data_IF_629419994314
#
_entry.id   IF_629419994314
#
_cell.length_a   1.000
_cell.length_b   1.000
_cell.length_c   1.000
_cell.angle_alpha   90.00
_cell.angle_beta   90.00
_cell.angle_gamma   90.00
#
_symmetry.space_group_name_H-M   'P 1'
#
loop_
_entity.id
_entity.type
_entity.pdbx_description
1 polymer ?
2 water ?
#
# COMPACT_ATOMS: atom_id res chain seq x y z
N UNK A 3 2.27 -22.13 10.62
CA UNK A 3 2.38 -21.78 9.16
C UNK A 3 1.04 -21.28 8.62
N UNK A 4 1.09 -20.24 7.79
CA UNK A 4 -0.13 -19.67 7.28
C UNK A 4 0.20 -18.87 6.03
N UNK A 5 -0.68 -18.92 5.00
CA UNK A 5 -0.51 -18.02 3.85
C UNK A 5 -0.85 -16.58 4.25
N UNK A 6 -0.56 -15.62 3.38
CA UNK A 6 -0.86 -14.23 3.73
C UNK A 6 -2.37 -13.99 3.79
N UNK A 7 -2.77 -13.20 4.77
CA UNK A 7 -4.12 -12.65 4.82
C UNK A 7 -4.04 -11.19 5.26
N UNK A 8 -4.98 -10.41 4.79
CA UNK A 8 -5.10 -9.01 5.22
C UNK A 8 -6.12 -8.88 6.34
N UNK A 9 -5.66 -8.40 7.48
CA UNK A 9 -6.53 -8.09 8.58
C UNK A 9 -7.07 -6.68 8.45
N UNK A 10 -6.28 -5.77 7.87
CA UNK A 10 -6.70 -4.41 7.51
C UNK A 10 -6.33 -4.25 6.05
N UNK A 11 -7.31 -3.88 5.22
CA UNK A 11 -7.13 -3.73 3.76
C UNK A 11 -7.17 -2.25 3.36
N UNK A 12 -6.72 -1.99 2.14
CA UNK A 12 -6.77 -0.65 1.59
C UNK A 12 -8.20 -0.16 1.44
N UNK A 13 -8.38 1.16 1.51
CA UNK A 13 -9.68 1.77 1.33
C UNK A 13 -9.52 3.05 0.49
N UNK A 14 -10.56 3.38 -0.26
CA UNK A 14 -10.48 4.54 -1.14
C UNK A 14 -10.26 5.81 -0.30
N UNK A 15 -9.50 6.75 -0.87
CA UNK A 15 -9.27 8.06 -0.28
C UNK A 15 -9.34 9.13 -1.36
N UNK A 16 -9.70 10.34 -0.94
CA UNK A 16 -9.67 11.52 -1.82
C UNK A 16 -9.06 12.66 -1.05
N UNK A 17 -7.86 13.08 -1.47
CA UNK A 17 -7.08 14.09 -0.76
C UNK A 17 -6.94 15.34 -1.61
N UNK A 18 -6.56 16.45 -1.00
CA UNK A 18 -6.25 17.66 -1.75
C UNK A 18 -4.76 17.69 -2.10
N UNK A 19 -4.46 18.26 -3.26
CA UNK A 19 -3.08 18.47 -3.65
C UNK A 19 -2.37 19.20 -2.53
N UNK A 20 -1.14 18.75 -2.24
CA UNK A 20 -0.34 19.30 -1.17
C UNK A 20 -0.43 18.55 0.16
N UNK A 21 -1.49 17.76 0.34
CA UNK A 21 -1.65 16.96 1.55
C UNK A 21 -0.86 15.70 1.46
N UNK A 22 -0.37 15.24 2.58
CA UNK A 22 0.29 13.94 2.62
C UNK A 22 -0.78 12.82 2.57
N UNK A 23 -0.35 11.65 2.09
CA UNK A 23 -1.20 10.48 2.02
C UNK A 23 -0.51 9.34 2.74
N UNK A 24 -1.27 8.56 3.49
CA UNK A 24 -0.82 7.26 4.00
C UNK A 24 -1.84 6.22 3.53
N UNK A 25 -1.31 5.13 3.01
CA UNK A 25 -2.12 3.92 2.73
C UNK A 25 -1.58 2.85 3.67
N UNK A 26 -2.45 2.27 4.49
CA UNK A 26 -2.03 1.30 5.48
C UNK A 26 -2.78 -0.01 5.28
N UNK A 27 -2.04 -1.11 5.49
CA UNK A 27 -2.62 -2.44 5.62
C UNK A 27 -2.02 -3.11 6.83
N UNK A 28 -2.67 -4.17 7.28
CA UNK A 28 -2.08 -5.08 8.28
C UNK A 28 -2.16 -6.47 7.69
N UNK A 29 -1.01 -7.12 7.57
CA UNK A 29 -0.93 -8.44 6.98
C UNK A 29 -0.55 -9.46 8.06
N UNK A 30 -1.10 -10.66 7.96
CA UNK A 30 -0.65 -11.81 8.75
C UNK A 30 -0.16 -12.89 7.79
N UNK A 31 0.61 -13.82 8.36
CA UNK A 31 1.16 -14.95 7.61
C UNK A 31 2.46 -15.40 8.27
N UNK A 32 2.81 -16.66 8.06
CA UNK A 32 4.05 -17.20 8.62
C UNK A 32 4.62 -18.16 7.62
N UNK A 33 5.84 -17.95 7.11
CA UNK A 33 6.71 -16.82 7.39
C UNK A 33 6.07 -15.48 7.03
N UNK A 34 6.58 -14.43 7.65
CA UNK A 34 6.11 -13.07 7.42
C UNK A 34 6.02 -12.81 5.91
N UNK A 35 4.86 -12.37 5.41
CA UNK A 35 4.78 -12.10 3.97
C UNK A 35 5.72 -11.00 3.50
N UNK A 36 6.09 -11.11 2.23
CA UNK A 36 6.78 -10.03 1.51
C UNK A 36 5.66 -9.17 0.90
N UNK A 37 5.71 -7.87 1.21
CA UNK A 37 4.66 -6.93 0.84
C UNK A 37 5.23 -5.91 -0.12
N UNK A 38 4.54 -5.74 -1.25
CA UNK A 38 4.95 -4.81 -2.27
C UNK A 38 3.74 -4.02 -2.77
N UNK A 39 4.05 -2.88 -3.38
CA UNK A 39 3.04 -1.88 -3.74
C UNK A 39 3.08 -1.60 -5.23
N UNK A 40 1.89 -1.50 -5.83
CA UNK A 40 1.73 -1.13 -7.23
C UNK A 40 0.79 0.04 -7.33
N UNK A 41 0.99 0.84 -8.40
CA UNK A 41 0.03 1.88 -8.81
C UNK A 41 -0.32 1.55 -10.27
N UNK A 42 -1.61 1.41 -10.56
CA UNK A 42 -2.04 1.04 -11.91
C UNK A 42 -1.25 -0.16 -12.43
N UNK A 43 -1.05 -1.14 -11.55
CA UNK A 43 -0.42 -2.42 -11.88
C UNK A 43 1.06 -2.30 -12.25
N UNK A 44 1.70 -1.18 -11.88
CA UNK A 44 3.16 -0.99 -12.07
C UNK A 44 3.81 -0.85 -10.70
N UNK A 45 5.04 -1.30 -10.50
CA UNK A 45 5.70 -1.15 -9.20
C UNK A 45 5.77 0.30 -8.81
N UNK A 46 5.57 0.57 -7.53
CA UNK A 46 5.76 1.91 -7.00
C UNK A 46 7.26 2.11 -6.73
N UNK A 47 7.90 2.98 -7.49
CA UNK A 47 9.32 3.25 -7.31
C UNK A 47 9.49 4.27 -6.20
N UNK A 48 10.23 3.97 -5.15
CA UNK A 48 10.35 4.93 -4.08
C UNK A 48 11.31 6.07 -4.45
N UNK A 49 11.08 7.22 -3.83
CA UNK A 49 11.93 8.36 -3.94
C UNK A 49 11.72 9.14 -2.58
N UNK A 50 12.27 10.31 -2.41
CA UNK A 50 12.20 10.97 -1.10
C UNK A 50 10.77 11.31 -0.66
N UNK A 51 9.86 11.42 -1.63
CA UNK A 51 8.52 11.83 -1.27
C UNK A 51 7.54 10.74 -1.55
N UNK A 52 7.99 9.52 -1.76
CA UNK A 52 7.07 8.39 -1.81
C UNK A 52 7.86 7.13 -1.44
N UNK A 53 7.42 6.41 -0.42
CA UNK A 53 8.19 5.24 0.02
C UNK A 53 7.30 4.37 0.88
N UNK A 54 7.74 3.11 0.98
CA UNK A 54 7.06 2.08 1.74
C UNK A 54 7.73 1.92 3.10
N UNK A 55 6.93 1.60 4.12
CA UNK A 55 7.40 1.38 5.47
C UNK A 55 6.79 0.07 5.99
N UNK A 56 7.55 -0.63 6.83
CA UNK A 56 7.06 -1.76 7.62
C UNK A 56 7.23 -1.44 9.09
N UNK A 57 6.11 -1.56 9.81
CA UNK A 57 5.99 -1.32 11.31
C UNK A 57 5.54 -2.59 12.06
N UNK A 58 5.47 -2.58 13.39
CA UNK A 58 5.18 -3.83 14.17
C UNK A 58 3.76 -4.28 13.92
N UNK A 59 3.49 -5.54 14.23
CA UNK A 59 2.21 -6.13 14.13
C UNK A 59 1.75 -6.29 12.73
N UNK A 60 2.67 -6.32 11.77
CA UNK A 60 2.31 -6.53 10.40
C UNK A 60 1.79 -5.30 9.68
N UNK A 61 1.95 -4.11 10.28
CA UNK A 61 1.51 -2.87 9.60
C UNK A 61 2.48 -2.56 8.48
N UNK A 62 1.94 -2.28 7.30
CA UNK A 62 2.72 -1.88 6.14
C UNK A 62 2.05 -0.63 5.58
N UNK A 63 2.87 0.35 5.24
CA UNK A 63 2.32 1.64 4.81
C UNK A 63 3.04 2.09 3.53
N UNK A 64 2.29 2.78 2.68
CA UNK A 64 2.85 3.56 1.60
C UNK A 64 2.59 5.04 1.94
N UNK A 65 3.65 5.83 2.00
CA UNK A 65 3.57 7.26 2.30
C UNK A 65 3.87 8.06 1.03
N UNK A 66 3.02 9.06 0.77
CA UNK A 66 3.24 10.03 -0.29
C UNK A 66 3.27 11.41 0.36
N UNK A 67 4.34 12.16 0.14
CA UNK A 67 4.47 13.50 0.72
C UNK A 67 4.03 14.53 -0.33
N UNK A 68 3.09 15.39 0.08
CA UNK A 68 2.58 16.51 -0.73
C UNK A 68 2.03 15.97 -2.06
N UNK A 69 0.82 15.44 -1.96
CA UNK A 69 0.17 14.78 -3.09
C UNK A 69 0.07 15.71 -4.29
N UNK A 70 0.22 15.10 -5.46
CA UNK A 70 0.05 15.75 -6.75
C UNK A 70 -1.09 15.06 -7.50
N UNK A 71 -1.72 15.73 -8.47
CA UNK A 71 -2.78 15.07 -9.22
C UNK A 71 -2.33 13.73 -9.80
N UNK A 72 -1.10 13.64 -10.26
CA UNK A 72 -0.64 12.40 -10.87
C UNK A 72 -0.47 11.23 -9.90
N UNK A 73 -0.51 11.49 -8.59
CA UNK A 73 -0.51 10.38 -7.65
C UNK A 73 -1.82 9.60 -7.72
N UNK A 74 -2.90 10.21 -8.24
CA UNK A 74 -4.17 9.50 -8.29
C UNK A 74 -4.01 8.21 -9.09
N UNK A 75 -4.73 7.18 -8.68
CA UNK A 75 -4.71 5.92 -9.40
C UNK A 75 -5.20 4.81 -8.49
N UNK A 76 -5.12 3.58 -9.01
CA UNK A 76 -5.52 2.41 -8.25
C UNK A 76 -4.26 1.77 -7.67
N UNK A 77 -4.21 1.65 -6.36
CA UNK A 77 -3.06 1.10 -5.67
C UNK A 77 -3.37 -0.31 -5.22
N UNK A 78 -2.41 -1.19 -5.44
CA UNK A 78 -2.51 -2.60 -5.04
C UNK A 78 -1.43 -2.91 -4.03
N UNK A 79 -1.79 -3.60 -2.96
CA UNK A 79 -0.83 -4.18 -2.04
C UNK A 79 -0.81 -5.68 -2.28
N UNK A 80 0.36 -6.19 -2.65
CA UNK A 80 0.60 -7.61 -2.90
C UNK A 80 1.35 -8.20 -1.70
N UNK A 81 0.89 -9.36 -1.24
CA UNK A 81 1.55 -10.06 -0.15
C UNK A 81 1.80 -11.50 -0.64
N UNK A 82 3.02 -11.99 -0.37
CA UNK A 82 3.44 -13.32 -0.80
C UNK A 82 4.24 -13.99 0.31
N UNK A 83 4.00 -15.28 0.54
CA UNK A 83 4.96 -16.07 1.27
C UNK A 83 4.98 -17.47 0.66
N UNK A 84 5.69 -18.38 1.31
CA UNK A 84 5.88 -19.73 0.78
C UNK A 84 4.59 -20.51 0.63
N UNK A 85 3.52 -20.06 1.29
CA UNK A 85 2.27 -20.80 1.32
C UNK A 85 1.14 -20.17 0.52
N UNK A 86 1.35 -18.99 -0.04
CA UNK A 86 0.32 -18.42 -0.90
C UNK A 86 0.55 -16.94 -1.12
N UNK A 87 -0.45 -16.33 -1.74
CA UNK A 87 -0.37 -14.94 -2.12
C UNK A 87 -1.78 -14.36 -1.94
N UNK A 88 -1.81 -13.06 -1.63
CA UNK A 88 -3.08 -12.35 -1.56
C UNK A 88 -2.82 -10.89 -1.92
N UNK A 89 -3.87 -10.20 -2.36
CA UNK A 89 -3.72 -8.79 -2.68
C UNK A 89 -5.01 -8.06 -2.35
N UNK A 90 -4.89 -6.74 -2.21
CA UNK A 90 -6.06 -5.89 -2.10
C UNK A 90 -5.76 -4.58 -2.81
N UNK A 91 -6.81 -3.81 -3.07
CA UNK A 91 -6.68 -2.63 -3.92
C UNK A 91 -7.62 -1.53 -3.41
N UNK A 92 -7.25 -0.29 -3.68
CA UNK A 92 -8.15 0.84 -3.48
C UNK A 92 -7.71 1.98 -4.37
N UNK A 93 -8.58 2.97 -4.50
CA UNK A 93 -8.34 4.12 -5.33
C UNK A 93 -7.91 5.31 -4.50
N UNK A 94 -6.93 6.06 -4.99
CA UNK A 94 -6.60 7.38 -4.50
C UNK A 94 -7.04 8.40 -5.54
N UNK A 95 -7.84 9.38 -5.11
CA UNK A 95 -8.19 10.52 -5.94
C UNK A 95 -7.53 11.76 -5.31
N UNK A 96 -7.21 12.73 -6.16
CA UNK A 96 -6.58 13.97 -5.72
C UNK A 96 -7.35 15.18 -6.29
N UNK A 97 -7.77 16.04 -5.37
CA UNK A 97 -8.53 17.25 -5.64
C UNK A 97 -7.61 18.48 -5.68
N UNK A 98 -8.06 19.54 -6.32
CA UNK A 98 -7.29 20.76 -6.35
C UNK A 98 -7.11 21.31 -4.96
#
# INVERSE_FOLDING_TARGET
GSKAPPTFKVSLMDQSVREGQDVIMSIRVQGEPKPVVSWLRNRQPVRPDQRRFAEEAEGGLCRLRILAAERGDAGFYTCKAVNEYGARQCEARLEVRGE
#
